data_IF_913863218514
#
_entry.id   IF_913863218514
#
_cell.length_a   1.000
_cell.length_b   1.000
_cell.length_c   1.000
_cell.angle_alpha   90.00
_cell.angle_beta   90.00
_cell.angle_gamma   90.00
#
_symmetry.space_group_name_H-M   'P 1'
#
loop_
_entity.id
_entity.type
_entity.pdbx_description
1 polymer ?
#
# COMPACT_ATOMS: atom_id res chain seq x y z
N UNK A 1 30.12 -3.62 -4.18
CA UNK A 1 28.62 -4.02 -4.27
C UNK A 1 27.95 -3.22 -4.42
N UNK A 2 27.59 -2.77 -5.52
CA UNK A 2 26.32 -2.16 -5.88
C UNK A 2 24.67 -2.35 -5.03
N UNK A 3 24.46 -1.53 -4.31
CA UNK A 3 23.28 -1.49 -4.01
C UNK A 3 22.07 -0.82 -4.93
N UNK A 4 21.51 -1.41 -5.93
CA UNK A 4 20.63 -1.59 -6.94
C UNK A 4 19.32 -1.00 -6.09
N UNK A 5 19.26 0.07 -6.02
CA UNK A 5 18.11 0.75 -5.58
C UNK A 5 17.40 0.32 -6.73
N UNK A 6 16.11 -0.71 -6.33
CA UNK A 6 15.09 -0.03 -7.83
C UNK A 6 14.68 0.93 -7.35
N UNK A 7 14.68 2.27 -8.84
CA UNK A 7 13.69 2.69 -8.96
C UNK A 7 12.26 2.61 -8.39
N UNK A 8 11.90 3.29 -7.46
CA UNK A 8 10.38 3.07 -7.19
C UNK A 8 9.46 3.83 -8.59
N UNK A 9 9.21 3.94 -9.47
CA UNK A 9 8.43 4.42 -10.60
C UNK A 9 7.48 5.15 -9.86
N UNK A 10 7.36 6.27 -9.33
CA UNK A 10 6.63 6.95 -9.05
C UNK A 10 5.32 7.39 -10.05
N UNK A 11 4.57 6.28 -9.76
CA UNK A 11 3.22 5.85 -10.93
C UNK A 11 2.84 7.21 -10.82
N UNK A 12 2.42 8.21 -11.78
CA UNK A 12 2.27 9.46 -11.89
C UNK A 12 0.49 9.07 -12.40
N UNK A 13 -0.59 8.43 -11.33
CA UNK A 13 -1.75 8.80 -11.39
C UNK A 13 -2.64 9.88 -12.22
N UNK A 14 -2.48 10.15 -13.33
CA UNK A 14 -2.93 11.51 -14.06
C UNK A 14 -4.18 11.13 -13.58
N UNK A 15 -4.91 10.19 -13.44
CA UNK A 15 -6.72 10.19 -13.06
C UNK A 15 -6.80 9.10 -11.51
N UNK A 16 -7.24 9.75 -10.51
CA UNK A 16 -6.94 9.20 -9.15
C UNK A 16 -8.58 8.81 -9.26
N UNK A 17 -8.85 7.19 -9.90
CA UNK A 17 -10.91 7.49 -9.56
C UNK A 17 -11.53 7.52 -8.61
N UNK A 18 -10.26 6.89 -6.79
CA UNK A 18 -10.88 6.82 -5.36
C UNK A 18 -9.54 6.53 -4.59
N UNK A 19 -9.88 6.66 -3.64
CA UNK A 19 -9.11 6.06 -2.34
C UNK A 19 -9.60 5.63 -1.22
N UNK A 20 -8.92 4.49 -1.02
CA UNK A 20 -9.65 3.70 0.34
C UNK A 20 -8.70 3.85 1.11
N UNK A 21 -9.23 3.88 2.44
CA UNK A 21 -8.18 3.55 3.82
C UNK A 21 -8.64 2.17 4.65
N UNK A 22 -7.52 1.70 5.10
CA UNK A 22 -6.63 0.47 5.13
C UNK A 22 -6.14 0.85 6.97
N UNK A 23 -6.72 0.15 8.06
CA UNK A 23 -6.04 -0.27 9.23
C UNK A 23 -5.54 -1.41 9.19
N UNK A 24 -4.11 -1.12 9.48
CA UNK A 24 -2.88 -2.63 9.26
C UNK A 24 -2.78 -2.52 10.49
N UNK A 25 -2.90 -3.95 11.65
CA UNK A 25 -1.88 -4.04 12.82
C UNK A 25 -0.96 -4.76 12.43
N UNK A 26 -0.16 -3.92 13.11
CA UNK A 26 1.30 -4.55 14.02
C UNK A 26 1.83 -4.04 12.96
N UNK A 27 1.92 -2.75 11.96
CA UNK A 27 2.85 -1.65 11.37
C UNK A 27 3.56 -0.29 12.45
N UNK A 28 4.57 -1.21 13.79
CA UNK A 28 5.29 -0.68 14.61
C UNK A 28 6.71 0.31 13.81
N UNK A 29 7.02 -0.63 13.07
CA UNK A 29 8.07 -0.14 12.46
C UNK A 29 8.46 0.81 10.92
N UNK A 30 8.89 1.76 10.80
CA UNK A 30 9.22 2.07 9.36
C UNK A 30 9.56 1.22 8.02
N UNK A 31 10.23 -0.18 8.51
CA UNK A 31 10.77 -0.89 7.40
C UNK A 31 9.46 -1.77 7.05
N UNK A 32 8.33 -1.64 8.26
CA UNK A 32 6.85 -2.61 8.15
C UNK A 32 6.08 -1.71 7.28
N UNK A 33 6.33 -0.62 7.28
CA UNK A 33 5.82 0.22 6.60
C UNK A 33 5.80 0.24 5.34
N UNK A 34 7.36 0.65 5.04
CA UNK A 34 7.77 0.18 3.72
C UNK A 34 7.29 -1.00 3.07
N UNK A 35 7.81 -1.75 3.49
CA UNK A 35 7.01 -3.32 3.07
C UNK A 35 5.25 -3.19 2.48
N UNK A 36 4.43 -2.68 3.33
CA UNK A 36 3.72 -2.89 3.11
C UNK A 36 2.85 -1.73 2.21
N UNK A 37 3.54 -0.41 2.16
CA UNK A 37 3.41 0.42 0.85
C UNK A 37 4.09 -0.17 -0.31
N UNK A 38 4.82 -1.14 -0.39
CA UNK A 38 5.49 -1.45 -1.40
C UNK A 38 4.62 -2.64 -2.18
N UNK A 39 3.70 -3.56 -1.46
CA UNK A 39 3.11 -4.45 -1.60
C UNK A 39 1.51 -4.13 -1.87
N UNK A 40 1.28 -2.61 -1.38
CA UNK A 40 0.18 -2.01 -2.31
C UNK A 40 0.86 -1.55 -3.80
N UNK A 41 1.92 -0.91 -3.78
CA UNK A 41 2.24 0.12 -5.01
C UNK A 41 2.44 -1.15 -6.05
N UNK A 42 2.61 -2.66 -5.81
CA UNK A 42 3.11 -3.49 -6.75
C UNK A 42 1.91 -3.77 -7.44
N UNK A 43 0.65 -3.36 -6.92
CA UNK A 43 -0.61 -3.56 -7.64
C UNK A 43 -0.75 -2.62 -8.79
N UNK A 44 -1.21 -3.40 -10.06
CA UNK A 44 -1.18 -2.84 -11.42
C UNK A 44 -2.43 -1.07 -11.29
N UNK A 45 -2.18 -0.24 -11.44
CA UNK A 45 -2.88 1.15 -11.22
C UNK A 45 -3.22 1.35 -9.56
N UNK A 46 -2.86 0.81 -9.11
CA UNK A 46 -2.94 1.13 -7.30
C UNK A 46 -1.45 2.05 -6.47
N UNK A 47 -1.67 2.93 -5.71
CA UNK A 47 -0.72 3.49 -4.92
C UNK A 47 -1.00 3.53 -3.65
N UNK A 48 -0.19 3.10 -2.43
CA UNK A 48 -0.24 3.14 -1.44
C UNK A 48 0.56 4.40 -0.66
N UNK A 49 0.11 4.91 0.13
CA UNK A 49 0.63 6.35 1.16
C UNK A 49 0.35 5.76 2.51
N UNK A 50 1.05 4.98 3.19
CA UNK A 50 1.05 4.57 4.66
C UNK A 50 1.90 5.80 5.78
N UNK A 51 0.68 5.97 6.84
CA UNK A 51 0.80 6.82 8.48
C UNK A 51 1.10 6.00 9.50
N UNK A 52 2.45 5.85 9.94
CA UNK A 52 2.43 5.53 11.09
C UNK A 52 1.85 6.24 12.37
N UNK A 53 1.95 7.87 12.40
CA UNK A 53 1.17 8.67 13.17
C UNK A 53 -0.24 7.99 13.38
N UNK A 54 -1.41 7.65 12.11
CA UNK A 54 -2.22 6.66 12.59
C UNK A 54 -2.73 5.40 12.20
N UNK A 55 -1.93 4.68 11.75
CA UNK A 55 -1.88 3.38 11.85
C UNK A 55 -2.68 2.93 10.59
N UNK A 56 -2.82 3.94 9.28
CA UNK A 56 -3.39 3.52 8.41
C UNK A 56 -2.72 3.68 7.07
N UNK A 57 -3.28 2.90 6.29
CA UNK A 57 -3.08 3.02 4.58
C UNK A 57 -3.70 3.58 3.93
N UNK A 58 -3.64 4.69 3.24
CA UNK A 58 -4.15 4.95 1.72
C UNK A 58 -3.67 4.69 0.70
N UNK A 59 -4.69 4.08 0.42
CA UNK A 59 -4.64 3.31 -1.05
C UNK A 59 -5.17 4.63 -1.96
N UNK A 60 -4.37 4.66 -3.03
CA UNK A 60 -4.91 5.18 -4.10
C UNK A 60 -5.22 4.49 -5.55
N UNK A 61 -6.02 4.34 -6.09
CA UNK A 61 -6.40 3.36 -7.42
C UNK A 61 -7.24 4.60 -8.35
N UNK A 62 -6.47 4.12 -9.76
CA UNK A 62 -6.90 4.64 -11.20
C UNK A 62 -8.29 3.98 -12.00
N UNK A 63 -7.99 2.69 -11.25
CA UNK A 63 -9.32 1.95 -11.65
C UNK A 63 -9.96 0.74 -10.78
N UNK A 64 -11.05 0.51 -11.00
CA UNK A 64 -11.50 -0.56 -10.03
C UNK A 64 -10.55 -1.47 -9.54
N UNK A 65 -10.29 -1.63 -8.53
CA UNK A 65 -9.78 -2.03 -7.45
C UNK A 65 -10.43 -2.94 -6.33
N UNK A 66 -10.91 -4.33 -5.83
CA UNK A 66 -11.18 -4.67 -5.32
C UNK A 66 -11.06 -4.79 -3.93
N UNK A 67 -11.67 -4.59 -2.86
CA UNK A 67 -11.06 -4.61 -1.34
C UNK A 67 -10.17 -5.72 -0.81
N UNK A 68 -10.88 -6.71 -1.33
CA UNK A 68 -10.15 -8.35 -1.34
C UNK A 68 -8.63 -8.13 -2.05
N UNK A 69 -8.61 -7.64 -3.26
CA UNK A 69 -6.97 -7.99 -3.67
C UNK A 69 -6.52 -7.18 -2.96
N UNK A 70 -6.86 -5.81 -2.36
CA UNK A 70 -5.34 -4.83 -1.40
C UNK A 70 -5.35 -6.01 -0.25
N UNK A 71 -6.35 -6.63 0.17
CA UNK A 71 -6.51 -7.30 1.72
C UNK A 71 -5.56 -8.42 1.08
N UNK A 72 -5.52 -9.29 0.61
CA UNK A 72 -4.74 -9.76 0.04
C UNK A 72 -3.26 -9.78 -0.47
N UNK A 73 -2.85 -8.44 -1.09
CA UNK A 73 -1.88 -7.79 -1.23
C UNK A 73 -1.33 -8.11 0.19
N UNK A 74 -1.61 -7.27 1.23
CA UNK A 74 -0.94 -6.92 2.55
C UNK A 74 -0.74 -8.10 3.53
N UNK A 75 -2.03 -9.47 3.41
CA UNK A 75 -2.04 -10.45 3.83
C UNK A 75 -0.46 -11.36 2.99
N UNK A 76 -0.25 -11.63 2.12
CA UNK A 76 0.92 -11.77 1.79
C UNK A 76 1.97 -11.25 2.33
N UNK A 77 2.08 -9.94 2.71
CA UNK A 77 3.53 -9.26 3.19
C UNK A 77 3.44 -9.79 4.80
N UNK A 78 2.22 -10.44 5.18
CA UNK A 78 2.17 -11.00 6.71
C UNK A 78 1.79 -10.21 7.43
N UNK A 79 0.88 -9.17 6.96
CA UNK A 79 0.57 -8.23 7.79
C UNK A 79 -1.28 -8.26 7.61
N UNK A 80 -1.76 -7.98 8.80
CA UNK A 80 -3.51 -7.96 8.84
C UNK A 80 -4.01 -6.52 8.25
N UNK A 81 -5.23 -6.92 8.09
CA UNK A 81 -5.99 -5.28 8.03
C UNK A 81 -7.27 -5.64 8.51
N UNK A 82 -7.27 -4.86 9.64
CA UNK A 82 -8.95 -4.59 10.76
C UNK A 82 -9.79 -4.25 9.97
N UNK A 83 -9.24 -3.05 9.41
CA UNK A 83 -10.52 -1.95 9.05
C UNK A 83 -10.43 -1.46 7.44
N UNK A 84 -11.13 -1.64 6.54
CA UNK A 84 -10.96 -0.79 5.55
C UNK A 84 -12.22 -0.27 4.47
N UNK A 85 -12.34 1.12 4.87
CA UNK A 85 -13.24 1.72 4.45
C UNK A 85 -12.87 2.90 3.05
#
# INVERSE_FOLDING_TARGET
>A
CGVSVPSIPKKRLEHIKGQMVAQIDGMRCESCRRTVTQAINELEGASAKVSLEKQNAIIYYDRDIEKDTVIQAIESKGFIVTDLY
#
